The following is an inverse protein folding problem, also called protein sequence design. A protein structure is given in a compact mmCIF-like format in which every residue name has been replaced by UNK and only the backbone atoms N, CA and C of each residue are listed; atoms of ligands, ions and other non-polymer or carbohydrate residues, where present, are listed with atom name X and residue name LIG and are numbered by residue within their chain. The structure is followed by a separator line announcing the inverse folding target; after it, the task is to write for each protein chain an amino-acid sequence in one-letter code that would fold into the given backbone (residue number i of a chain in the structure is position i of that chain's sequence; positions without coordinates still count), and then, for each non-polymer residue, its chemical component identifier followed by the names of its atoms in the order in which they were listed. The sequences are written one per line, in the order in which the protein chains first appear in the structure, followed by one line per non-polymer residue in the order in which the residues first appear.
data_IF_165727856381
#
_entry.id   IF_165727856381
#
_cell.length_a   1.000
_cell.length_b   1.000
_cell.length_c   1.000
_cell.angle_alpha   90.00
_cell.angle_beta   90.00
_cell.angle_gamma   90.00
#
_symmetry.space_group_name_H-M   'P 1'
#
loop_
_entity.id
_entity.type
_entity.pdbx_description
1 polymer ?
#
# COMPACT_ATOMS: atom_id res chain seq x y z
N UNK A 1 -4.38 14.92 8.71
CA UNK A 1 -5.82 13.51 8.08
C UNK A 1 -4.85 12.49 7.33
N UNK A 2 -4.01 12.21 6.39
CA UNK A 2 -3.66 10.97 6.28
C UNK A 2 -3.43 10.13 7.40
N UNK A 3 -2.49 10.34 8.31
CA UNK A 3 -2.47 9.43 9.31
C UNK A 3 -3.49 8.73 10.57
N UNK A 4 -4.48 10.04 10.33
CA UNK A 4 -6.02 9.58 11.36
C UNK A 4 -6.64 8.74 10.12
N UNK A 5 -6.43 9.42 8.62
CA UNK A 5 -7.02 7.69 7.81
C UNK A 5 -6.58 6.74 7.62
N UNK A 6 -5.30 6.19 7.83
CA UNK A 6 -4.71 5.59 7.92
C UNK A 6 -4.89 4.50 9.51
N UNK A 7 -5.02 5.24 10.19
CA UNK A 7 -5.63 4.53 11.64
C UNK A 7 -6.94 4.24 11.90
N UNK A 8 -7.55 5.39 11.41
CA UNK A 8 -8.95 4.65 11.14
C UNK A 8 -9.32 3.53 9.82
N UNK A 9 -8.72 3.38 8.94
CA UNK A 9 -8.70 2.19 8.34
C UNK A 9 -8.61 0.62 8.44
N UNK A 10 -7.32 0.74 10.06
CA UNK A 10 -7.45 0.06 10.96
C UNK A 10 -8.16 -0.94 11.23
N UNK A 11 -9.80 0.24 11.52
CA UNK A 11 -10.77 -0.53 12.28
C UNK A 11 -11.29 -1.28 12.03
N UNK A 12 -11.46 -2.79 12.06
CA UNK A 12 -11.76 -3.77 11.48
C UNK A 12 -13.50 -3.87 10.90
N UNK A 13 -14.30 -3.14 11.90
CA UNK A 13 -15.67 -2.66 11.67
C UNK A 13 -16.20 -2.33 10.63
N UNK A 14 -15.26 -1.36 10.09
CA UNK A 14 -15.61 -0.39 8.94
C UNK A 14 -15.50 -0.88 7.70
N UNK A 15 -16.44 -1.81 7.25
CA UNK A 15 -16.41 -1.96 5.45
C UNK A 15 -17.00 -0.89 4.62
N UNK A 16 -16.16 0.23 5.05
CA UNK A 16 -16.28 0.91 3.53
C UNK A 16 -17.13 0.96 2.57
N UNK A 17 -16.66 -0.55 2.10
CA UNK A 17 -17.21 -0.97 0.85
C UNK A 17 -18.53 -1.76 1.19
N UNK A 18 -19.30 -1.60 2.04
CA UNK A 18 -20.64 -2.22 2.27
C UNK A 18 -21.44 -1.06 2.25
N UNK A 19 -22.31 -0.44 1.79
CA UNK A 19 -23.35 0.54 1.42
C UNK A 19 -24.51 0.03 2.94
N UNK A 20 -24.97 -1.57 3.57
CA UNK A 20 -25.52 -1.52 4.24
C UNK A 20 -24.86 -1.37 5.54
N UNK A 21 -24.05 -0.28 6.00
CA UNK A 21 -23.75 -0.29 7.45
C UNK A 21 -25.03 -0.53 8.61
N UNK A 22 -25.23 -1.08 9.43
CA UNK A 22 -25.84 -0.82 10.56
C UNK A 22 -25.75 0.18 10.92
N UNK A 23 -26.81 0.75 11.72
CA UNK A 23 -27.03 1.91 12.22
C UNK A 23 -25.87 1.96 13.68
N UNK A 24 -26.25 0.90 14.29
CA UNK A 24 -25.02 0.34 15.98
C UNK A 24 -23.91 0.66 14.99
N UNK A 25 -22.96 0.01 13.90
CA UNK A 25 -21.76 0.20 13.04
C UNK A 25 -21.77 1.53 13.28
N UNK A 26 -22.27 2.31 12.67
CA UNK A 26 -22.17 3.64 12.06
C UNK A 26 -21.74 4.64 13.86
N UNK A 27 -22.69 4.62 14.80
CA UNK A 27 -22.70 5.26 15.77
C UNK A 27 -21.14 4.70 16.53
N UNK A 28 -21.11 3.27 16.77
CA UNK A 28 -19.19 2.45 16.87
C UNK A 28 -18.44 3.40 16.16
N UNK A 29 -18.41 3.67 15.04
CA UNK A 29 -17.73 4.52 14.32
C UNK A 29 -17.64 5.78 14.41
N UNK A 30 -18.35 6.38 14.55
CA UNK A 30 -18.88 7.89 15.27
C UNK A 30 -18.26 8.24 16.16
N UNK A 31 -18.23 7.49 17.55
CA UNK A 31 -17.46 7.32 19.26
C UNK A 31 -15.79 7.00 18.71
N UNK A 32 -15.46 5.85 17.80
CA UNK A 32 -14.39 5.80 17.46
C UNK A 32 -13.86 7.07 17.14
N UNK A 33 -14.17 7.54 15.65
CA UNK A 33 -13.51 8.81 15.19
C UNK A 33 -13.22 9.89 16.23
N UNK A 34 -14.76 10.12 17.31
CA UNK A 34 -14.11 11.07 17.90
C UNK A 34 -12.94 11.03 18.85
N UNK A 35 -13.10 9.71 19.89
CA UNK A 35 -12.18 9.39 20.32
C UNK A 35 -10.64 9.28 20.04
N UNK A 36 -10.80 9.07 19.08
CA UNK A 36 -9.37 9.20 17.99
C UNK A 36 -8.79 10.13 17.90
N UNK A 37 -9.61 11.79 17.58
CA UNK A 37 -9.41 12.90 17.41
C UNK A 37 -8.98 13.50 18.56
N UNK A 38 -10.10 13.35 19.80
CA UNK A 38 -9.79 13.95 21.06
C UNK A 38 -8.79 13.23 21.91
N UNK A 39 -7.99 12.04 21.36
CA UNK A 39 -6.90 11.38 22.37
C UNK A 39 -5.66 11.67 21.60
N UNK A 40 -4.56 10.94 22.15
CA UNK A 40 -3.13 10.60 21.48
C UNK A 40 -3.35 9.68 20.18
N UNK A 41 -3.44 10.36 18.75
CA UNK A 41 -3.12 9.28 17.27
C UNK A 41 -2.08 7.76 18.00
N UNK A 42 -2.49 6.79 18.47
CA UNK A 42 -1.81 5.69 18.15
C UNK A 42 -1.42 5.44 16.73
N UNK A 43 -0.45 5.32 16.04
CA UNK A 43 -0.41 5.24 14.97
C UNK A 43 -0.62 3.45 14.91
N UNK A 44 -1.13 3.13 13.91
CA UNK A 44 -1.23 1.47 13.59
C UNK A 44 -0.19 1.18 13.06
N UNK A 45 0.97 0.12 13.56
CA UNK A 45 2.51 -0.40 13.12
C UNK A 45 2.21 -1.61 11.49
N UNK A 46 0.72 -2.17 11.88
CA UNK A 46 0.26 -2.75 10.76
C UNK A 46 -0.21 -2.33 9.40
N UNK A 47 1.01 -2.69 8.53
CA UNK A 47 0.28 -2.13 7.28
C UNK A 47 -0.18 -2.95 6.45
N UNK A 48 -1.31 -2.68 5.79
CA UNK A 48 -2.06 -3.78 4.92
C UNK A 48 -1.93 -4.34 3.79
N UNK A 49 -0.39 -5.26 3.96
CA UNK A 49 -0.02 -5.88 3.03
C UNK A 49 -0.73 -6.95 2.84
N UNK A 50 -1.33 -7.14 1.64
CA UNK A 50 -2.06 -8.02 0.90
C UNK A 50 -0.76 -9.53 0.52
N UNK A 51 -1.24 -10.67 0.21
CA UNK A 51 0.08 -11.68 -0.28
C UNK A 51 0.82 -11.50 -1.38
N UNK A 52 0.10 -11.07 -2.47
CA UNK A 52 1.20 -9.93 -3.47
C UNK A 52 0.95 -8.42 -3.63
N UNK A 53 2.30 -7.90 -3.72
CA UNK A 53 2.61 -6.62 -3.70
C UNK A 53 2.75 -6.08 -4.90
N UNK A 54 1.17 -5.38 -5.57
CA UNK A 54 1.19 -4.93 -6.85
C UNK A 54 1.53 -3.48 -6.78
N UNK A 55 1.34 -2.48 -7.97
CA UNK A 55 1.50 -1.46 -8.42
C UNK A 55 0.46 -0.28 -7.28
N UNK A 56 -0.95 -1.58 -7.41
CA UNK A 56 -2.04 -0.34 -6.47
C UNK A 56 -1.92 -0.68 -4.99
N UNK A 57 -1.34 -1.83 -4.48
CA UNK A 57 -0.78 -1.63 -3.26
C UNK A 57 0.11 -0.70 -2.82
N UNK A 58 1.53 -0.33 -3.12
CA UNK A 58 2.86 0.02 -3.50
C UNK A 58 1.78 1.80 -3.28
N UNK A 59 1.48 1.99 -4.26
CA UNK A 59 0.48 3.47 -4.50
C UNK A 59 -0.44 3.72 -3.28
N UNK A 60 -1.28 2.72 -2.76
CA UNK A 60 -1.76 2.94 -1.85
C UNK A 60 -1.36 3.26 -0.50
N UNK A 61 -0.29 2.33 -0.27
CA UNK A 61 0.84 2.45 1.34
C UNK A 61 1.42 4.30 0.56
N UNK A 62 1.73 4.58 -0.27
CA UNK A 62 2.74 5.84 -0.64
C UNK A 62 1.46 6.86 -0.07
N UNK A 63 -0.16 6.76 -0.77
CA UNK A 63 -0.73 7.79 -0.19
C UNK A 63 -1.18 7.78 1.15
N UNK A 64 -1.00 6.86 1.76
CA UNK A 64 -1.50 6.79 3.31
C UNK A 64 -0.27 7.51 4.40
N UNK A 65 0.44 7.41 3.72
CA UNK A 65 1.98 8.39 4.41
C UNK A 65 1.79 9.27 3.75
N UNK A 66 0.77 10.34 2.91
CA UNK A 66 1.00 12.02 1.86
C UNK A 66 2.66 12.16 1.08
N UNK A 67 2.77 10.77 0.44
CA UNK A 67 4.21 10.77 -0.66
C UNK A 67 3.70 10.52 -1.70
N UNK A 68 4.28 11.36 -2.28
CA UNK A 68 3.98 11.15 -4.10
C UNK A 68 3.94 9.84 -4.64
N UNK A 69 3.02 9.20 -5.33
CA UNK A 69 2.90 8.39 -6.32
C UNK A 69 3.60 7.66 -7.18
N UNK A 70 3.73 6.84 -7.17
CA UNK A 70 4.90 6.06 -8.24
C UNK A 70 4.59 6.44 -9.79
N UNK A 71 5.52 6.55 -10.55
CA UNK A 71 5.32 6.61 -12.17
C UNK A 71 4.72 5.69 -12.66
N UNK A 72 3.13 5.50 -13.37
CA UNK A 72 2.18 4.50 -14.10
C UNK A 72 3.31 3.38 -14.95
N UNK A 73 4.21 3.96 -15.28
CA UNK A 73 5.32 2.93 -16.12
C UNK A 73 5.74 1.75 -15.55
N UNK A 74 5.63 1.60 -13.77
CA UNK A 74 5.93 0.85 -13.12
C UNK A 74 5.06 -0.28 -13.13
N UNK A 75 3.31 0.08 -13.30
CA UNK A 75 2.55 -0.36 -12.93
C UNK A 75 2.09 -2.03 -14.56
N UNK A 76 2.87 -1.69 -15.74
CA UNK A 76 3.11 -3.12 -16.23
C UNK A 76 4.33 -4.06 -16.20
N UNK A 77 5.48 -3.24 -15.17
CA UNK A 77 6.67 -4.26 -15.15
C UNK A 77 6.48 -4.35 -14.52
N UNK A 78 5.85 -4.16 -13.24
CA UNK A 78 5.16 -5.01 -11.54
C UNK A 78 3.80 -6.22 -11.87
N UNK A 79 3.19 -5.63 -12.31
CA UNK A 79 2.53 -6.89 -13.45
C UNK A 79 2.77 -8.06 -13.72
N UNK A 80 3.99 -7.99 -14.95
CA UNK A 80 5.04 -8.81 -15.58
C UNK A 80 5.61 -9.58 -14.74
N UNK A 81 6.69 -9.11 -13.35
CA UNK A 81 7.42 -9.62 -12.47
C UNK A 81 6.49 -10.68 -11.94
N UNK A 82 4.98 -9.87 -11.32
CA UNK A 82 4.25 -10.48 -10.63
C UNK A 82 3.56 -12.01 -11.64
N UNK A 83 3.15 -12.23 -12.53
CA UNK A 83 3.05 -12.91 -13.38
C UNK A 83 3.92 -13.91 -13.48
N UNK A 84 5.39 -13.58 -13.80
CA UNK A 84 6.33 -14.78 -13.57
C UNK A 84 6.47 -15.54 -12.41
N UNK A 85 6.59 -14.55 -11.29
CA UNK A 85 6.80 -15.26 -10.05
C UNK A 85 5.47 -15.98 -9.54
N UNK A 86 4.72 -15.65 -9.86
CA UNK A 86 3.38 -16.69 -9.55
C UNK A 86 3.49 -18.12 -10.87
N UNK A 87 3.73 -17.85 -11.91
CA UNK A 87 4.06 -19.12 -12.66
C UNK A 87 5.24 -20.04 -12.10
N UNK A 88 6.23 -19.58 -11.74
CA UNK A 88 7.41 -20.42 -10.87
C UNK A 88 6.55 -21.25 -9.84
N UNK A 89 6.17 -20.03 -9.18
CA UNK A 89 5.26 -20.37 -8.03
C UNK A 89 4.28 -21.63 -8.04
N UNK A 90 3.77 -21.65 -9.24
CA UNK A 90 2.56 -22.65 -9.21
C UNK A 90 3.19 -24.14 -10.51
N UNK A 91 4.35 -23.88 -10.61
CA UNK A 91 5.25 -25.01 -11.29
C UNK A 91 4.53 -24.95 -12.88
N UNK A 92 3.92 -23.61 -12.99
CA UNK A 92 3.91 -23.71 -14.47
C UNK A 92 4.96 -23.85 -15.71
N UNK A 93 4.96 -24.82 -16.67
CA UNK A 93 5.95 -25.38 -17.66
C UNK A 93 5.65 -23.69 -18.77
N UNK A 94 4.89 -22.84 -18.68
CA UNK A 94 4.28 -22.15 -19.64
C UNK A 94 5.01 -20.62 -19.78
N UNK A 95 5.80 -20.71 -18.95
CA UNK A 95 6.96 -19.44 -18.96
C UNK A 95 8.33 -19.95 -18.95
N UNK A 96 8.98 -19.53 -19.98
CA UNK A 96 10.50 -19.71 -19.90
C UNK A 96 11.30 -18.86 -19.17
N UNK A 97 11.70 -19.50 -18.21
CA UNK A 97 12.40 -18.14 -17.18
C UNK A 97 14.00 -17.96 -18.32
N UNK A 98 14.60 -16.86 -18.89
CA UNK A 98 15.72 -16.20 -19.05
C UNK A 98 16.29 -15.54 -18.32
N UNK A 99 17.72 -15.64 -18.66
CA UNK A 99 18.94 -14.83 -17.70
C UNK A 99 17.77 -13.15 -17.99
N UNK A 100 17.90 -12.70 -19.25
CA UNK A 100 17.66 -11.30 -19.71
C UNK A 100 16.07 -11.19 -18.63
N UNK A 101 15.46 -11.79 -18.48
CA UNK A 101 14.14 -11.65 -17.26
C UNK A 101 14.90 -11.51 -15.90
N UNK A 102 15.62 -12.68 -15.65
CA UNK A 102 16.34 -11.83 -14.20
C UNK A 102 16.65 -10.66 -14.12
N UNK A 103 17.84 -10.26 -15.14
CA UNK A 103 18.62 -8.50 -15.19
C UNK A 103 17.56 -7.93 -15.24
N UNK A 104 16.20 -7.86 -16.12
CA UNK A 104 15.03 -7.21 -16.50
C UNK A 104 14.43 -6.80 -14.95
N UNK A 105 14.26 -7.99 -14.22
CA UNK A 105 13.51 -7.81 -12.58
C UNK A 105 14.38 -7.31 -12.31
N UNK A 106 15.32 -8.05 -11.54
CA UNK A 106 16.80 -7.22 -10.50
C UNK A 106 16.51 -5.61 -10.80
N UNK A 107 17.17 -5.29 -11.76
CA UNK A 107 17.18 -3.78 -12.22
C UNK A 107 15.62 -2.69 -11.51
N UNK A 108 14.71 -3.73 -12.38
CA UNK A 108 12.98 -3.68 -12.13
C UNK A 108 13.16 -2.92 -10.70
N UNK A 109 13.55 -3.71 -9.73
CA UNK A 109 13.13 -4.08 -8.12
C UNK A 109 14.14 -3.14 -7.20
N UNK A 110 14.79 -2.80 -7.94
CA UNK A 110 16.24 -2.13 -7.16
C UNK A 110 15.80 -0.33 -7.59
N UNK A 111 15.60 -0.41 -8.43
CA UNK A 111 14.96 1.00 -8.98
C UNK A 111 13.59 1.49 -8.28
N UNK A 112 12.43 0.50 -8.06
CA UNK A 112 11.37 0.51 -7.23
C UNK A 112 12.02 0.90 -5.60
N UNK A 113 12.89 0.05 -5.27
CA UNK A 113 13.41 0.37 -4.24
C UNK A 113 14.29 2.05 -3.78
N UNK A 114 14.77 2.53 -4.82
CA UNK A 114 15.03 4.05 -4.64
C UNK A 114 14.55 5.04 -4.60
N UNK A 115 13.09 4.54 -5.84
CA UNK A 115 11.98 5.16 -5.76
C UNK A 115 11.44 5.44 -4.51
N UNK A 116 10.78 4.61 -3.83
CA UNK A 116 10.21 4.68 -2.44
C UNK A 116 11.15 5.32 -1.64
N UNK A 117 12.53 4.60 -1.59
CA UNK A 117 13.44 5.24 -0.57
C UNK A 117 13.81 7.05 -0.76
N UNK A 118 13.55 7.31 -1.81
CA UNK A 118 13.59 9.03 -2.19
C UNK A 118 12.34 9.51 -2.03
N UNK A 119 11.31 9.07 -1.69
CA UNK A 119 9.98 9.74 -1.65
C UNK A 119 9.63 9.76 0.32
N UNK A 120 10.20 8.51 0.63
CA UNK A 120 9.96 8.65 1.87
C UNK A 120 10.82 9.42 2.52
N UNK A 121 12.15 9.13 2.12
CA UNK A 121 13.24 10.65 2.57
C UNK A 121 12.78 12.08 2.49
N UNK A 122 11.94 12.38 1.36
CA UNK A 122 11.57 13.47 1.11
C UNK A 122 10.59 13.85 2.08
N UNK A 123 9.23 13.01 1.95
CA UNK A 123 8.84 13.01 2.77
C UNK A 123 8.27 13.11 4.38
N UNK A 124 9.60 12.51 4.82
CA UNK A 124 10.30 12.68 6.03
C UNK A 124 10.68 13.94 6.25
N UNK A 125 11.77 14.70 5.37
CA UNK A 125 12.11 15.79 5.86
C UNK A 125 11.13 17.07 5.20
N UNK A 126 10.18 17.23 4.88
CA UNK A 126 8.94 17.96 4.48
C UNK A 126 8.32 17.69 5.44
N UNK A 127 7.90 16.95 6.52
CA UNK A 127 7.22 16.72 7.65
C UNK A 127 5.47 16.56 7.11
N UNK A 128 5.77 15.52 5.27
CA UNK A 128 4.42 15.42 4.42
C UNK A 128 3.45 14.64 5.36
N UNK A 129 3.87 13.99 6.21
CA UNK A 129 2.83 13.21 7.30
C UNK A 129 2.28 13.87 7.87
N UNK A 130 2.36 15.05 8.23
CA UNK A 130 1.74 16.05 9.36
C UNK A 130 0.77 16.47 8.44
N UNK A 131 0.51 16.41 7.49
CA UNK A 131 -0.32 17.45 6.65
C UNK A 131 -1.95 16.86 6.53
#
# INVERSE_FOLDING_TARGET
MNLLTHTLSGYDKLCLENPRMSFKSKKEFVEFYQNTINGHLVICEKLPLKSNVDFDVIDELLMRFNLDTLPKSYKNKLSKLLQFRNSIAHEETSILVKIDHIVEFSTLVNNLMVEIYERIELGYNNSTFLA
#
